data_IF_639187765711
#
_entry.id   IF_639187765711
#
_cell.length_a   1.000
_cell.length_b   1.000
_cell.length_c   1.000
_cell.angle_alpha   90.00
_cell.angle_beta   90.00
_cell.angle_gamma   90.00
#
_symmetry.space_group_name_H-M   'P 1'
#
loop_
_entity.id
_entity.type
_entity.pdbx_description
1 polymer ?
#
# COMPACT_ATOMS: atom_id res chain seq x y z
N UNK A 1 9.06 -14.39 -19.64
CA UNK A 1 9.07 -13.41 -20.89
C UNK A 1 10.10 -12.04 -21.02
N UNK A 2 10.99 -12.02 -21.75
CA UNK A 2 11.88 -10.49 -21.87
C UNK A 2 11.32 -9.49 -22.72
N UNK A 3 10.92 -8.74 -22.39
CA UNK A 3 10.25 -8.12 -23.14
C UNK A 3 11.21 -6.71 -23.68
N UNK A 4 11.28 -6.74 -24.91
CA UNK A 4 12.31 -5.32 -24.97
C UNK A 4 11.10 -3.67 -25.02
N UNK A 5 11.85 -2.99 -24.77
CA UNK A 5 11.15 -1.47 -24.18
C UNK A 5 10.75 -0.83 -25.62
N UNK A 6 10.65 -1.46 -26.57
CA UNK A 6 9.86 -0.98 -28.20
C UNK A 6 8.06 -1.83 -27.64
N UNK A 7 8.52 -3.05 -27.48
CA UNK A 7 7.19 -4.13 -27.34
C UNK A 7 6.53 -4.01 -25.74
N UNK A 8 7.16 -3.22 -24.94
CA UNK A 8 6.49 -2.56 -23.54
C UNK A 8 5.60 -1.79 -24.02
N UNK A 9 6.34 -0.80 -24.81
CA UNK A 9 5.82 0.82 -25.06
C UNK A 9 4.78 0.26 -25.91
N UNK A 10 4.61 -0.41 -26.80
CA UNK A 10 3.25 -0.95 -27.45
C UNK A 10 2.12 -1.54 -27.10
N UNK A 11 2.68 -2.29 -25.86
CA UNK A 11 1.76 -2.96 -24.75
C UNK A 11 0.39 -2.37 -25.03
N UNK A 12 -0.55 -2.88 -25.16
CA UNK A 12 -1.85 -2.29 -24.98
C UNK A 12 -2.22 -2.15 -23.46
N UNK A 13 -1.98 -3.24 -22.57
CA UNK A 13 -2.23 -2.80 -21.40
C UNK A 13 -0.91 -3.51 -20.51
N UNK A 14 -0.46 -2.11 -19.78
CA UNK A 14 0.91 -2.13 -18.78
C UNK A 14 0.71 -2.35 -17.48
N UNK A 15 1.76 -2.98 -16.53
CA UNK A 15 1.72 -3.15 -15.30
C UNK A 15 2.83 -3.36 -14.77
N UNK A 16 3.38 -2.28 -14.11
CA UNK A 16 4.73 -2.35 -13.50
C UNK A 16 4.35 -2.46 -11.61
N UNK A 17 4.95 -3.43 -11.45
CA UNK A 17 5.41 -3.68 -10.13
C UNK A 17 6.89 -3.29 -9.49
N UNK A 18 6.59 -2.09 -7.97
CA UNK A 18 8.12 -1.84 -7.33
C UNK A 18 8.18 -2.67 -6.57
N UNK A 19 8.64 -2.99 -6.75
CA UNK A 19 9.34 -4.86 -5.32
C UNK A 19 10.48 -4.18 -4.54
N UNK A 20 10.64 -4.44 -3.50
CA UNK A 20 11.77 -4.17 -2.77
C UNK A 20 11.76 -3.29 -0.84
N UNK A 21 12.57 -3.19 -0.28
CA UNK A 21 12.33 -2.70 1.31
C UNK A 21 12.23 -1.03 1.25
N UNK A 22 11.70 -0.92 2.40
CA UNK A 22 11.40 0.55 2.45
C UNK A 22 12.31 1.02 2.62
N UNK A 23 12.24 2.74 2.20
CA UNK A 23 13.09 3.95 1.47
C UNK A 23 13.81 3.56 0.46
N UNK A 24 14.04 2.44 -0.25
CA UNK A 24 14.18 2.47 -1.73
C UNK A 24 13.67 2.89 -2.86
N UNK A 25 13.20 4.09 -2.52
CA UNK A 25 12.49 5.34 -3.31
C UNK A 25 11.19 4.98 -4.46
N UNK A 26 10.08 3.18 -3.78
CA UNK A 26 9.58 2.99 -4.67
C UNK A 26 8.30 3.92 -4.82
N UNK A 27 8.06 4.61 -3.96
CA UNK A 27 7.20 5.77 -4.18
C UNK A 27 7.45 6.96 -4.62
N UNK A 28 8.38 6.93 -4.80
CA UNK A 28 9.32 8.24 -5.25
C UNK A 28 8.93 7.70 -7.33
N UNK A 29 8.94 6.72 -7.28
CA UNK A 29 9.43 6.11 -8.71
C UNK A 29 7.47 6.10 -9.50
N UNK A 30 6.98 5.73 -8.15
CA UNK A 30 5.62 5.65 -8.95
C UNK A 30 4.98 6.91 -9.03
N UNK A 31 5.20 8.18 -7.88
CA UNK A 31 4.49 9.58 -8.30
C UNK A 31 5.05 10.11 -9.09
N UNK A 32 6.15 9.50 -9.97
CA UNK A 32 6.56 9.99 -10.97
C UNK A 32 6.25 10.21 -12.36
N UNK A 33 4.99 8.49 -12.42
CA UNK A 33 4.15 8.42 -13.45
C UNK A 33 3.07 9.03 -13.35
N UNK A 34 2.43 9.88 -14.77
CA UNK A 34 1.81 10.49 -14.81
C UNK A 34 0.54 9.69 -14.02
N UNK A 35 -0.43 10.56 -13.17
CA UNK A 35 -1.45 9.96 -12.68
C UNK A 35 -2.80 9.94 -13.72
N UNK A 36 -2.80 10.81 -14.69
CA UNK A 36 -3.70 10.90 -15.68
C UNK A 36 -3.44 8.90 -16.70
N UNK A 37 -3.03 8.99 -16.39
CA UNK A 37 -2.40 7.46 -17.43
C UNK A 37 -2.13 6.02 -16.56
N UNK A 38 -1.79 6.57 -14.96
CA UNK A 38 -1.35 5.45 -14.41
C UNK A 38 -2.23 5.54 -13.41
N UNK A 39 -3.15 4.13 -13.07
CA UNK A 39 -3.46 3.73 -11.70
C UNK A 39 -2.67 3.51 -10.83
N UNK A 40 -2.38 4.05 -9.92
CA UNK A 40 -1.54 3.97 -8.60
C UNK A 40 -1.92 2.91 -7.05
N UNK A 41 -1.51 2.00 -7.45
CA UNK A 41 -1.99 0.84 -6.41
C UNK A 41 -0.57 0.69 -5.53
N UNK A 42 -0.89 0.77 -3.76
CA UNK A 42 0.10 0.57 -2.84
C UNK A 42 -0.54 -0.70 -2.19
N UNK A 43 0.00 -1.93 -2.28
CA UNK A 43 -0.29 -2.76 -1.67
C UNK A 43 0.01 -2.17 0.34
N UNK A 44 0.92 -1.80 0.80
CA UNK A 44 1.39 -1.03 1.96
C UNK A 44 0.28 -0.14 2.52
N UNK A 45 -0.44 1.04 1.89
CA UNK A 45 -1.36 1.67 1.97
C UNK A 45 -2.90 0.74 2.45
N UNK A 46 -3.20 -0.08 1.41
CA UNK A 46 -4.13 -1.03 1.49
C UNK A 46 -4.15 -1.84 2.86
N UNK A 47 -3.00 -2.36 3.10
CA UNK A 47 -3.02 -3.09 4.24
C UNK A 47 -3.61 -2.47 5.25
N UNK A 48 -2.75 -1.01 5.32
CA UNK A 48 -2.60 -0.79 6.52
C UNK A 48 -3.85 -0.23 6.72
N UNK A 49 -4.51 0.81 6.21
CA UNK A 49 -6.33 1.29 6.23
C UNK A 49 -7.53 0.13 5.89
N UNK A 50 -6.68 -0.96 5.15
CA UNK A 50 -8.54 -1.46 5.33
C UNK A 50 -8.49 -2.82 5.48
N UNK A 51 -7.06 -3.63 6.24
CA UNK A 51 -7.21 -4.35 6.68
C UNK A 51 -6.40 -4.78 8.11
N UNK A 52 -5.61 -3.71 8.03
CA UNK A 52 -4.91 -3.43 9.68
C UNK A 52 -5.95 -2.55 10.68
N UNK A 53 -6.51 -1.72 10.15
CA UNK A 53 -7.68 -0.20 11.09
C UNK A 53 -8.10 -1.10 12.21
N UNK A 54 -9.17 -2.17 12.03
CA UNK A 54 -10.68 -2.83 12.81
C UNK A 54 -9.25 -3.48 13.88
N UNK A 55 -8.35 -4.35 13.42
CA UNK A 55 -7.58 -4.86 14.14
C UNK A 55 -6.66 -4.25 15.11
N UNK A 56 -6.11 -3.28 14.85
CA UNK A 56 -5.78 -2.46 14.96
C UNK A 56 -6.37 -1.83 16.29
N UNK A 57 -7.41 -1.14 16.01
CA UNK A 57 -8.94 -0.27 17.00
C UNK A 57 -8.64 -1.52 18.08
N UNK A 58 -9.39 -2.61 17.61
CA UNK A 58 -10.09 -3.53 18.64
C UNK A 58 -8.58 -4.14 19.59
N UNK A 59 -7.02 -4.66 18.82
CA UNK A 59 -6.23 -4.15 20.28
C UNK A 59 -6.11 -3.07 20.76
N UNK A 60 -6.14 -1.95 20.62
CA UNK A 60 -5.69 -1.15 21.29
C UNK A 60 -6.75 -0.97 22.68
N UNK A 61 -8.32 -1.12 22.13
CA UNK A 61 -9.72 -1.37 23.07
C UNK A 61 -9.32 -2.62 24.12
N UNK A 62 -8.63 -3.40 23.49
CA UNK A 62 -8.42 -5.05 24.71
C UNK A 62 -7.17 -4.13 25.70
N UNK A 63 -6.02 -3.34 25.30
CA UNK A 63 -5.27 -3.14 26.07
C UNK A 63 -5.56 -2.06 26.79
N UNK A 64 -6.88 -1.16 26.23
CA UNK A 64 -6.80 0.13 27.44
C UNK A 64 -7.90 -0.34 28.31
N UNK A 65 -8.99 -1.39 28.20
CA UNK A 65 -9.84 -2.20 29.01
C UNK A 65 -9.24 -2.66 29.80
N UNK A 66 -7.97 -3.12 30.27
CA UNK A 66 -6.96 -3.57 31.09
C UNK A 66 -6.44 -2.75 32.08
N UNK A 67 -6.95 -1.05 31.71
CA UNK A 67 -6.83 0.48 32.66
C UNK A 67 -8.07 0.31 33.44
N UNK A 68 -8.26 0.14 34.92
CA UNK A 68 -9.52 0.17 35.41
C UNK A 68 -10.35 1.83 35.23
N UNK A 69 -9.95 2.78 34.86
CA UNK A 69 -10.72 3.35 34.15
C UNK A 69 -11.13 3.79 33.10
N UNK A 70 -10.70 2.91 32.39
CA UNK A 70 -11.44 3.17 31.05
C UNK A 70 -12.35 1.66 30.53
N UNK A 71 -12.32 0.95 31.36
CA UNK A 71 -13.48 -0.12 31.23
C UNK A 71 -14.96 0.68 30.93
N UNK A 72 -15.32 0.70 29.38
CA UNK A 72 -16.42 0.58 29.04
C UNK A 72 -17.46 -0.89 29.01
N UNK A 73 -18.49 -0.76 30.11
CA UNK A 73 -18.96 -1.54 30.69
C UNK A 73 -19.46 -3.11 29.80
#
# INVERSE_FOLDING_TARGET
MKLTASEFTKWPNKAITLLGMSGIGKTTIANKLPKSKWFHYSGDYRIGTKYLEEPILDNIKERAMEVSFLKIF
#
